data_IF_583723554278
#
_entry.id   IF_583723554278
#
_cell.length_a   1.000
_cell.length_b   1.000
_cell.length_c   1.000
_cell.angle_alpha   90.00
_cell.angle_beta   90.00
_cell.angle_gamma   90.00
#
_symmetry.space_group_name_H-M   'P 1'
#
loop_
_entity.id
_entity.type
_entity.pdbx_description
1 polymer ?
#
# COMPACT_ATOMS: atom_id res chain seq x y z
N UNK A 1 -63.00 -15.32 17.81
CA UNK A 1 -61.61 -16.80 18.46
C UNK A 1 -60.59 -16.52 17.46
N UNK A 2 -60.95 -15.93 16.32
CA UNK A 2 -60.05 -16.28 14.49
C UNK A 2 -58.42 -15.16 14.64
N UNK A 3 -59.73 -14.11 15.49
CA UNK A 3 -58.73 -12.86 15.06
C UNK A 3 -56.97 -13.11 15.54
N UNK A 4 -57.73 -13.65 17.12
CA UNK A 4 -56.41 -13.40 17.99
C UNK A 4 -55.12 -14.87 17.63
N UNK A 5 -55.74 -15.51 16.86
CA UNK A 5 -55.15 -16.51 16.67
C UNK A 5 -54.29 -16.24 15.44
N UNK A 6 -54.38 -15.23 14.21
CA UNK A 6 -53.97 -14.26 13.06
C UNK A 6 -53.48 -13.82 13.38
N UNK A 7 -53.44 -12.58 14.64
CA UNK A 7 -52.33 -11.85 15.17
C UNK A 7 -50.82 -12.80 15.87
N UNK A 8 -51.56 -13.63 16.65
CA UNK A 8 -49.88 -14.77 17.01
C UNK A 8 -49.13 -15.27 16.23
N UNK A 9 -49.98 -15.62 14.93
CA UNK A 9 -48.88 -16.17 13.79
C UNK A 9 -48.20 -15.72 13.01
N UNK A 10 -48.69 -14.02 13.40
CA UNK A 10 -48.54 -12.82 12.26
C UNK A 10 -46.96 -12.14 13.16
N UNK A 11 -46.95 -12.07 14.54
CA UNK A 11 -45.85 -11.96 15.47
C UNK A 11 -44.74 -12.68 15.37
N UNK A 12 -45.50 -14.43 15.46
CA UNK A 12 -44.20 -15.44 15.25
C UNK A 12 -43.39 -14.94 14.15
N UNK A 13 -44.01 -15.12 12.27
CA UNK A 13 -43.44 -15.26 11.96
C UNK A 13 -42.08 -14.12 11.59
N UNK A 14 -42.96 -12.67 11.74
CA UNK A 14 -42.03 -11.16 11.98
C UNK A 14 -40.85 -11.67 12.64
N UNK A 15 -40.82 -11.93 14.48
CA UNK A 15 -39.66 -12.60 15.04
C UNK A 15 -38.98 -13.28 14.39
N UNK A 16 -39.53 -14.69 13.68
CA UNK A 16 -38.02 -15.37 13.14
C UNK A 16 -37.82 -15.30 11.53
N UNK A 17 -38.23 -13.98 11.19
CA UNK A 17 -37.75 -13.52 9.80
C UNK A 17 -36.26 -12.48 10.61
N UNK A 18 -36.71 -11.61 11.58
CA UNK A 18 -35.27 -10.88 12.14
C UNK A 18 -34.74 -10.97 12.99
N UNK A 19 -34.71 -12.12 13.14
CA UNK A 19 -34.14 -13.46 14.05
C UNK A 19 -32.80 -13.99 13.12
N UNK A 20 -33.53 -14.10 11.85
CA UNK A 20 -32.72 -14.99 10.93
C UNK A 20 -31.90 -13.90 10.08
N UNK A 21 -32.40 -13.13 9.89
CA UNK A 21 -31.39 -11.63 9.14
C UNK A 21 -30.57 -11.00 10.38
N UNK A 22 -30.94 -11.07 11.43
CA UNK A 22 -29.74 -10.47 12.58
C UNK A 22 -28.45 -11.29 12.74
N UNK A 23 -29.01 -13.08 12.88
CA UNK A 23 -28.03 -13.97 12.75
C UNK A 23 -27.22 -13.64 11.53
N UNK A 24 -27.60 -13.61 10.43
CA UNK A 24 -26.91 -13.84 9.22
C UNK A 24 -26.22 -12.22 8.69
N UNK A 25 -26.39 -11.20 9.79
CA UNK A 25 -25.75 -9.93 9.63
C UNK A 25 -24.31 -10.04 10.62
N UNK A 26 -24.53 -11.03 11.39
CA UNK A 26 -23.94 -10.66 12.67
C UNK A 26 -23.15 -11.87 12.67
N UNK A 27 -22.90 -13.05 11.97
CA UNK A 27 -22.33 -13.87 11.08
C UNK A 27 -21.24 -14.04 10.01
N UNK A 28 -21.42 -12.42 9.82
CA UNK A 28 -20.59 -12.04 8.88
C UNK A 28 -19.62 -11.47 8.86
N UNK A 29 -19.35 -10.56 10.67
CA UNK A 29 -18.09 -10.69 11.05
C UNK A 29 -16.96 -12.22 11.02
N UNK A 30 -17.19 -12.65 9.77
CA UNK A 30 -15.83 -14.02 9.42
C UNK A 30 -14.39 -13.01 10.40
N UNK A 31 -14.37 -13.23 11.43
CA UNK A 31 -12.78 -13.32 11.58
C UNK A 31 -12.34 -13.91 10.20
N UNK A 32 -11.73 -12.92 9.12
CA UNK A 32 -10.56 -13.28 8.41
C UNK A 32 -9.56 -13.40 8.89
N UNK A 33 -9.46 -14.60 9.72
CA UNK A 33 -8.09 -15.01 10.02
C UNK A 33 -7.39 -15.24 8.41
N UNK A 34 -6.00 -13.64 8.04
CA UNK A 34 -5.58 -13.97 6.78
C UNK A 34 -5.48 -15.48 6.30
N UNK A 35 -5.78 -15.77 5.53
CA UNK A 35 -5.77 -17.87 4.93
C UNK A 35 -3.98 -17.51 5.14
N UNK A 36 -3.57 -18.45 6.10
CA UNK A 36 -2.33 -18.74 5.96
C UNK A 36 -1.61 -19.61 4.78
N UNK A 37 -2.91 -19.73 3.79
CA UNK A 37 -2.21 -19.99 2.56
C UNK A 37 -1.68 -18.87 1.40
N UNK A 38 -1.16 -17.94 2.09
CA UNK A 38 -0.37 -17.06 1.15
C UNK A 38 0.85 -17.90 0.72
N UNK A 39 0.56 -18.13 -0.71
CA UNK A 39 1.73 -19.26 -0.58
C UNK A 39 2.64 -17.72 -0.41
N UNK A 40 3.93 -17.95 -0.10
CA UNK A 40 4.86 -16.66 0.42
C UNK A 40 5.82 -17.17 -0.63
N UNK A 41 5.49 -17.14 -1.85
CA UNK A 41 6.38 -16.42 -3.25
C UNK A 41 7.33 -15.45 -2.40
N UNK A 42 8.56 -16.00 -1.78
CA UNK A 42 9.65 -15.40 -1.16
C UNK A 42 9.73 -14.29 -1.95
N UNK A 43 9.23 -12.80 -2.10
CA UNK A 43 9.69 -11.37 -3.26
C UNK A 43 10.89 -11.44 -2.33
N UNK A 44 11.92 -11.40 -3.65
CA UNK A 44 13.47 -10.92 -3.65
C UNK A 44 13.50 -9.74 -2.95
N UNK A 45 12.60 -8.46 -2.86
CA UNK A 45 12.90 -7.75 -2.49
C UNK A 45 11.15 -6.47 -2.12
N UNK A 46 10.94 -5.47 -2.68
CA UNK A 46 10.07 -4.74 -2.22
C UNK A 46 10.49 -2.94 -2.70
N UNK A 47 9.88 -2.47 -4.13
CA UNK A 47 9.74 -1.30 -4.41
C UNK A 47 8.26 -0.72 -3.75
N UNK A 48 8.70 0.44 -3.21
CA UNK A 48 7.31 1.46 -2.58
C UNK A 48 7.49 2.61 -3.64
N UNK A 49 6.44 3.23 -4.18
CA UNK A 49 6.43 4.30 -5.63
C UNK A 49 5.90 5.51 -4.72
N UNK A 50 5.91 6.66 -4.84
CA UNK A 50 5.86 7.97 -4.21
C UNK A 50 4.40 7.87 -5.47
N UNK A 51 3.42 9.02 -4.96
CA UNK A 51 2.73 9.34 -5.86
C UNK A 51 3.12 10.92 -6.72
N UNK A 52 2.25 11.93 -5.79
CA UNK A 52 2.72 13.17 -6.34
C UNK A 52 4.54 13.45 -6.83
N UNK A 53 4.84 14.38 -7.48
CA UNK A 53 6.03 14.30 -8.03
C UNK A 53 6.53 13.63 -8.94
N UNK A 54 6.74 11.97 -8.34
CA UNK A 54 7.37 10.60 -9.10
C UNK A 54 6.39 9.98 -9.54
N UNK A 55 5.12 9.60 -9.27
CA UNK A 55 4.22 8.39 -10.15
C UNK A 55 3.49 9.98 -11.39
N UNK A 56 3.20 10.72 -10.61
CA UNK A 56 2.56 11.80 -11.47
C UNK A 56 2.36 12.49 -12.22
N UNK A 57 3.58 13.32 -11.93
CA UNK A 57 4.52 14.43 -12.62
C UNK A 57 5.28 13.76 -13.46
N UNK A 58 6.17 12.80 -12.93
CA UNK A 58 7.43 11.87 -13.35
C UNK A 58 6.95 11.18 -14.96
N UNK A 59 5.62 10.68 -15.18
CA UNK A 59 5.86 9.81 -16.08
C UNK A 59 4.26 9.57 -16.48
N UNK A 60 3.87 9.32 -17.71
CA UNK A 60 2.77 8.50 -18.76
C UNK A 60 2.15 7.34 -17.53
N UNK A 61 1.26 6.77 -17.40
CA UNK A 61 0.40 5.70 -17.31
C UNK A 61 1.07 4.31 -18.00
N UNK A 62 1.48 4.57 -19.13
CA UNK A 62 2.28 3.41 -19.63
C UNK A 62 3.72 3.48 -19.60
N UNK A 63 4.48 4.71 -18.86
CA UNK A 63 5.62 3.85 -18.62
C UNK A 63 5.44 3.90 -16.89
N UNK A 64 4.82 4.27 -16.29
CA UNK A 64 4.46 3.60 -15.16
C UNK A 64 4.46 2.36 -14.75
N UNK A 65 3.42 1.98 -15.82
CA UNK A 65 2.88 0.60 -16.06
C UNK A 65 4.35 -0.16 -16.39
N UNK A 66 4.79 -0.15 -17.15
CA UNK A 66 6.18 -0.63 -18.00
C UNK A 66 7.48 -0.75 -16.17
N UNK A 67 7.67 0.20 -15.40
CA UNK A 67 8.54 0.14 -14.81
C UNK A 67 7.65 -0.62 -13.82
N UNK A 68 6.57 -0.96 -13.37
CA UNK A 68 6.03 -1.45 -12.59
C UNK A 68 6.13 -3.15 -12.56
N UNK A 69 5.89 -3.25 -14.12
CA UNK A 69 6.00 -4.33 -14.61
C UNK A 69 7.21 -5.16 -14.57
N UNK A 70 8.07 -4.40 -14.72
CA UNK A 70 9.91 -4.54 -14.33
C UNK A 70 9.98 -4.95 -13.14
N UNK A 71 9.57 -4.83 -12.01
CA UNK A 71 9.47 -4.95 -10.60
C UNK A 71 9.01 -6.50 -10.38
N UNK A 72 7.30 -6.42 -10.81
CA UNK A 72 6.96 -7.62 -10.78
C UNK A 72 7.87 -8.67 -11.39
N UNK A 73 8.52 -8.90 -12.47
CA UNK A 73 8.85 -9.53 -13.57
C UNK A 73 10.22 -10.19 -12.77
N UNK A 74 10.44 -9.82 -11.90
CA UNK A 74 11.91 -10.20 -11.20
C UNK A 74 11.16 -10.14 -9.86
N UNK A 75 10.14 -10.47 -10.05
CA UNK A 75 9.91 -11.36 -8.48
C UNK A 75 10.07 -10.16 -7.16
N UNK A 76 10.35 -8.63 -7.43
CA UNK A 76 9.79 -7.51 -6.37
C UNK A 76 8.05 -7.58 -6.24
N UNK A 77 8.06 -7.21 -4.84
CA UNK A 77 6.57 -6.59 -4.04
C UNK A 77 6.78 -4.97 -4.58
N UNK A 78 5.47 -4.82 -5.29
CA UNK A 78 5.15 -3.68 -5.75
C UNK A 78 4.06 -2.72 -4.70
N UNK A 79 4.12 -1.30 -4.63
CA UNK A 79 3.44 -0.88 -3.58
C UNK A 79 3.45 0.54 -3.92
N UNK A 80 2.76 1.41 -2.79
CA UNK A 80 2.91 2.90 -2.41
C UNK A 80 3.62 3.65 -0.86
N UNK A 81 4.13 4.22 -1.37
CA UNK A 81 4.21 5.13 0.07
C UNK A 81 4.35 6.93 -0.14
N UNK A 82 2.94 7.06 0.04
CA UNK A 82 2.77 8.42 -0.01
C UNK A 82 2.73 9.32 1.37
N UNK A 83 2.85 10.61 1.28
CA UNK A 83 2.82 11.44 2.33
C UNK A 83 1.04 12.70 1.49
N UNK A 84 0.77 12.55 0.42
CA UNK A 84 -0.50 12.83 0.45
C UNK A 84 -2.04 12.21 1.03
N UNK A 85 -2.28 13.42 1.89
CA UNK A 85 -3.31 12.53 3.02
C UNK A 85 -4.26 12.62 2.36
N UNK A 86 -4.81 13.06 1.00
CA UNK A 86 -6.02 12.87 -0.09
C UNK A 86 -6.33 11.25 -0.62
N UNK A 87 -5.16 10.67 0.05
CA UNK A 87 -5.20 9.34 -1.23
C UNK A 87 -5.44 8.45 -0.14
N UNK A 88 -5.89 7.45 -0.63
CA UNK A 88 -6.75 6.13 0.19
C UNK A 88 -7.26 5.34 -1.14
N UNK A 89 -7.05 3.88 -0.82
CA UNK A 89 -7.26 2.82 -1.59
C UNK A 89 -9.04 2.93 -2.23
N UNK A 90 -10.14 3.81 -1.39
CA UNK A 90 -11.43 3.86 -1.75
C UNK A 90 -11.24 5.05 -2.66
N UNK A 91 -10.42 6.21 -3.07
CA UNK A 91 -10.34 7.08 -3.77
C UNK A 91 -9.03 6.94 -4.93
N UNK A 92 -8.12 6.11 -4.70
CA UNK A 92 -6.98 6.26 -5.90
C UNK A 92 -7.22 6.07 -7.20
N UNK A 93 -8.21 5.40 -7.62
CA UNK A 93 -8.83 5.16 -8.84
C UNK A 93 -9.66 6.36 -9.31
N UNK A 94 -9.89 7.24 -8.54
CA UNK A 94 -10.73 8.78 -8.95
C UNK A 94 -9.49 9.60 -9.92
N UNK A 95 -8.07 9.64 -9.38
CA UNK A 95 -6.70 10.29 -10.15
C UNK A 95 -5.99 9.17 -11.19
N UNK A 96 -6.90 8.66 -12.07
CA UNK A 96 -6.68 8.00 -13.44
C UNK A 96 -5.33 8.15 -14.19
N UNK A 97 -4.77 9.45 -13.80
CA UNK A 97 -3.72 9.78 -14.77
C UNK A 97 -2.51 9.12 -14.65
N UNK A 98 -2.08 8.86 -13.48
CA UNK A 98 -0.78 8.20 -13.19
C UNK A 98 -1.03 6.50 -12.71
N UNK A 99 -1.96 6.53 -11.89
CA UNK A 99 -1.90 5.09 -11.58
C UNK A 99 -2.22 3.37 -12.81
N UNK A 100 -1.20 3.48 -13.28
CA UNK A 100 -1.44 1.96 -13.60
C UNK A 100 -1.86 0.62 -13.27
N UNK A 101 -2.66 0.06 -14.27
CA UNK A 101 -3.47 -1.10 -13.76
C UNK A 101 -2.43 -1.88 -12.88
N UNK A 102 -1.55 -2.58 -13.31
CA UNK A 102 -0.65 -3.31 -12.47
C UNK A 102 -0.43 -3.27 -11.32
N UNK A 103 0.15 -1.76 -11.05
CA UNK A 103 0.29 -2.11 -9.31
C UNK A 103 -1.24 -1.86 -8.51
N UNK A 104 -2.56 -1.19 -9.31
CA UNK A 104 -3.61 -1.44 -8.48
C UNK A 104 -4.13 -2.44 -8.18
N UNK A 105 -3.91 -3.49 -9.13
CA UNK A 105 -4.58 -5.26 -9.60
C UNK A 105 -3.53 -5.69 -7.90
N UNK A 106 -2.08 -5.53 -8.19
CA UNK A 106 -1.03 -6.07 -7.31
C UNK A 106 -1.56 -5.32 -5.52
N UNK A 107 -1.78 -4.61 -5.15
CA UNK A 107 -2.20 -3.99 -4.09
C UNK A 107 -3.18 -5.19 -3.63
N UNK A 108 -4.67 -4.78 -4.63
CA UNK A 108 -5.49 -5.14 -4.24
C UNK A 108 -5.67 -7.00 -3.87
N UNK A 109 -4.72 -7.61 -4.60
CA UNK A 109 -4.60 -9.01 -4.93
C UNK A 109 -3.99 -9.23 -3.54
N UNK A 110 -2.78 -8.07 -2.76
CA UNK A 110 -2.42 -8.92 -1.38
C UNK A 110 -2.71 -7.63 -0.82
N UNK A 111 -4.20 -7.84 -0.28
CA UNK A 111 -5.26 -7.18 0.45
C UNK A 111 -4.60 -5.57 1.19
N UNK A 112 -4.00 -5.14 0.24
CA UNK A 112 -3.48 -3.38 0.79
C UNK A 112 -2.39 -3.72 1.42
N UNK A 113 -1.90 -4.83 1.89
CA UNK A 113 -0.69 -4.64 2.40
C UNK A 113 0.19 -3.95 1.79
N UNK A 114 0.85 -3.76 0.82
CA UNK A 114 1.81 -2.65 -0.20
C UNK A 114 1.24 -0.90 -0.27
N UNK A 115 0.14 -0.98 0.45
CA UNK A 115 -0.34 0.53 0.13
C UNK A 115 -0.06 1.17 1.61
N UNK A 116 1.08 2.28 1.21
CA UNK A 116 1.15 3.00 2.86
C UNK A 116 0.78 4.82 2.44
N UNK A 117 0.24 5.11 3.26
CA UNK A 117 -0.12 7.10 3.43
C UNK A 117 0.06 7.52 5.29
N UNK A 118 1.94 7.70 4.75
CA UNK A 118 2.39 8.43 5.75
C UNK A 118 1.64 9.42 6.37
N UNK A 119 1.01 9.95 5.29
CA UNK A 119 0.27 11.51 6.03
C UNK A 119 -1.03 11.41 6.12
N UNK A 120 -1.81 10.04 6.18
CA UNK A 120 -2.82 10.23 6.88
C UNK A 120 -2.52 8.76 7.94
N UNK A 121 -1.42 8.17 8.58
CA UNK A 121 -1.15 7.50 8.78
C UNK A 121 -1.83 6.11 8.60
N UNK A 122 -1.20 5.64 7.31
CA UNK A 122 -1.86 4.20 6.93
C UNK A 122 -0.73 3.75 7.14
N UNK A 123 -0.62 2.59 7.39
CA UNK A 123 0.69 1.54 7.15
C UNK A 123 0.12 0.12 7.16
N UNK A 124 0.68 -0.95 5.33
CA UNK A 124 0.05 -1.58 5.01
C UNK A 124 -1.51 -1.82 4.84
N UNK A 125 -2.31 -0.93 4.69
CA UNK A 125 -3.47 -0.80 4.00
C UNK A 125 -4.40 -0.42 5.34
N UNK A 126 -3.81 -0.19 6.68
CA UNK A 126 -4.84 0.00 7.87
C UNK A 126 -4.31 1.47 8.49
N UNK A 127 -5.32 2.26 9.18
CA UNK A 127 -4.86 3.20 10.45
C UNK A 127 -3.92 2.68 11.49
N UNK A 128 -2.46 2.90 11.77
CA UNK A 128 -1.69 2.54 12.91
C UNK A 128 -1.11 3.91 13.43
N UNK A 129 -1.90 4.78 14.14
CA UNK A 129 -1.56 5.99 14.53
C UNK A 129 -0.48 5.97 15.76
N UNK A 130 -0.33 4.65 16.15
CA UNK A 130 0.18 4.24 17.57
C UNK A 130 1.72 4.10 17.18
N UNK A 131 2.09 3.35 16.25
CA UNK A 131 3.08 2.97 15.61
C UNK A 131 3.70 4.41 14.84
N UNK A 132 3.10 5.45 14.22
CA UNK A 132 3.96 6.40 13.98
C UNK A 132 4.35 7.56 14.75
N UNK A 133 3.35 7.71 15.72
CA UNK A 133 3.06 8.65 16.78
C UNK A 133 4.44 8.31 17.71
N UNK A 134 5.44 7.24 17.97
CA UNK A 134 6.05 6.43 18.92
C UNK A 134 7.39 6.93 18.03
N UNK A 135 7.60 7.32 16.61
CA UNK A 135 8.46 7.32 16.51
C UNK A 135 9.26 8.80 16.83
N UNK A 136 10.92 8.92 16.63
CA UNK A 136 11.70 10.19 16.96
C UNK A 136 11.38 11.22 15.76
N UNK A 137 11.12 11.25 14.53
CA UNK A 137 10.70 12.05 13.80
C UNK A 137 9.64 11.83 13.18
N UNK A 138 8.96 12.86 12.85
CA UNK A 138 7.47 12.69 12.17
C UNK A 138 7.73 13.57 11.04
N UNK A 139 8.77 13.73 10.68
CA UNK A 139 9.37 14.45 8.74
C UNK A 139 8.49 13.15 8.52
N UNK A 140 7.76 13.34 7.28
CA UNK A 140 7.30 12.75 6.65
C UNK A 140 7.94 11.55 5.32
N UNK A 141 9.14 11.76 5.18
CA UNK A 141 10.60 11.26 5.24
C UNK A 141 10.92 10.34 5.96
N UNK A 142 10.55 10.49 7.09
CA UNK A 142 11.53 9.26 8.17
C UNK A 142 10.40 8.72 8.00
N UNK A 143 9.25 8.95 8.37
CA UNK A 143 8.13 7.98 8.44
C UNK A 143 8.06 7.12 7.08
N UNK A 144 8.23 6.92 5.56
CA UNK A 144 8.62 6.60 4.82
C UNK A 144 9.16 5.67 4.90
N UNK A 145 10.28 6.07 5.26
CA UNK A 145 11.62 4.72 5.43
C UNK A 145 10.98 3.50 6.74
N UNK A 146 10.16 3.97 7.64
CA UNK A 146 9.43 3.00 8.50
C UNK A 146 8.65 2.65 7.95
N UNK A 147 7.70 3.10 7.26
CA UNK A 147 6.81 1.98 6.39
C UNK A 147 6.99 0.93 5.39
N UNK A 148 8.28 1.60 4.74
CA UNK A 148 8.82 0.64 3.73
C UNK A 148 9.45 -0.77 4.66
N UNK A 149 10.30 -0.33 5.67
CA UNK A 149 10.74 -1.47 6.30
C UNK A 149 9.63 -2.47 7.15
N UNK A 150 8.69 -1.99 7.46
CA UNK A 150 7.60 -2.46 7.72
C UNK A 150 6.66 -3.67 7.14
N UNK A 151 6.47 -2.93 5.66
CA UNK A 151 6.16 -3.50 4.92
C UNK A 151 6.88 -4.66 4.28
N UNK A 152 8.41 -4.22 4.72
CA UNK A 152 9.15 -5.04 3.56
C UNK A 152 9.26 -6.71 4.95
N UNK A 153 9.19 -6.42 5.88
CA UNK A 153 9.24 -7.24 6.90
C UNK A 153 8.69 -8.31 6.88
N UNK A 154 6.95 -7.72 6.82
CA UNK A 154 5.75 -8.18 6.86
C UNK A 154 5.30 -8.85 5.32
N UNK A 155 6.40 -8.82 4.62
CA UNK A 155 6.20 -9.71 3.83
C UNK A 155 7.44 -10.92 3.33
N UNK A 156 7.97 -10.62 4.48
CA UNK A 156 9.76 -11.63 4.88
C UNK A 156 10.72 -11.46 4.15
N UNK A 157 10.90 -10.19 3.95
CA UNK A 157 12.01 -9.20 2.99
C UNK A 157 12.98 -8.71 4.05
N UNK A 158 14.35 -8.86 4.80
CA UNK A 158 15.27 -8.54 5.70
C UNK A 158 16.07 -7.60 5.03
N UNK A 159 16.50 -7.77 3.81
CA UNK A 159 17.67 -7.18 3.45
C UNK A 159 17.08 -6.03 2.97
N UNK A 160 18.11 -4.83 3.64
CA UNK A 160 17.59 -3.70 3.50
C UNK A 160 18.15 -2.95 1.73
N UNK A 161 19.10 -3.81 1.21
CA UNK A 161 19.20 -3.41 0.11
C UNK A 161 17.80 -4.10 -1.23
N UNK A 162 17.01 -4.45 -0.77
CA UNK A 162 16.36 -4.77 -1.16
C UNK A 162 14.70 -4.20 -1.09
N UNK A 163 14.87 -3.25 0.15
CA UNK A 163 13.86 -2.22 0.19
C UNK A 163 14.27 -1.01 -0.43
N UNK A 164 13.38 -0.44 -1.38
CA UNK A 164 13.60 0.83 -2.57
C UNK A 164 12.44 1.03 -2.26
N UNK A 165 12.66 2.98 -1.79
CA UNK A 165 11.91 3.41 -2.41
C UNK A 165 12.17 4.42 -3.58
N UNK A 166 11.08 4.80 -4.38
CA UNK A 166 10.55 5.63 -5.70
C UNK A 166 10.47 6.99 -5.00
N UNK A 167 10.66 8.28 -4.94
CA UNK A 167 10.68 9.55 -4.32
C UNK A 167 11.32 10.70 -5.40
N UNK A 168 10.43 11.56 -5.08
CA UNK A 168 11.34 12.84 -5.87
C UNK A 168 11.90 14.46 -4.83
N UNK A 169 11.49 13.86 -3.72
CA UNK A 169 11.60 14.98 -3.20
C UNK A 169 13.19 14.72 -2.17
N UNK A 170 13.98 15.75 -2.33
CA UNK A 170 15.42 15.44 -1.77
C UNK A 170 15.15 15.91 -0.45
N UNK A 171 14.11 16.79 0.52
CA UNK A 171 14.38 16.55 2.16
C UNK A 171 13.30 15.47 2.57
N UNK A 172 12.37 14.56 1.39
CA UNK A 172 11.82 13.49 1.51
C UNK A 172 12.98 12.06 2.15
N UNK A 173 13.87 12.32 1.17
CA UNK A 173 14.88 11.54 1.05
C UNK A 173 15.61 11.66 1.71
N UNK A 174 16.15 12.30 2.36
CA UNK A 174 17.38 12.76 3.35
C UNK A 174 16.75 12.74 4.68
N UNK A 175 15.30 12.49 5.04
CA UNK A 175 15.18 11.86 5.87
C UNK A 175 14.35 10.63 6.16
N UNK A 176 14.17 9.61 4.72
CA UNK A 176 14.35 8.32 4.79
C UNK A 176 15.28 7.88 4.58
N UNK A 177 17.01 8.54 4.34
CA UNK A 177 18.11 7.74 4.69
C UNK A 177 18.03 8.08 5.83
N UNK A 178 18.08 9.31 6.90
CA UNK A 178 17.94 9.53 8.05
C UNK A 178 17.39 8.21 9.44
N UNK A 179 16.38 7.54 8.95
CA UNK A 179 16.29 6.45 9.48
C UNK A 179 16.46 5.54 9.47
N UNK A 180 17.30 4.73 8.08
CA UNK A 180 17.48 4.01 7.80
C UNK A 180 18.81 3.93 6.44
N UNK A 181 20.01 4.38 6.84
CA UNK A 181 21.13 4.67 6.05
C UNK A 181 21.46 3.19 4.68
N UNK A 182 20.89 2.46 4.92
CA UNK A 182 21.03 1.16 4.31
C UNK A 182 20.06 0.92 3.58
N UNK A 183 18.81 1.58 3.54
CA UNK A 183 18.05 1.54 2.80
C UNK A 183 18.22 2.08 1.17
N UNK A 184 17.43 1.44 0.29
CA UNK A 184 18.04 2.04 -1.67
C UNK A 184 16.67 3.21 -1.55
N UNK A 185 17.14 3.61 -2.50
CA UNK A 185 16.42 5.03 -2.89
C UNK A 185 16.36 5.25 -4.29
N UNK A 186 15.37 5.15 -5.05
CA UNK A 186 15.39 5.74 -7.05
C UNK A 186 14.58 7.32 -6.76
N UNK A 187 15.70 8.30 -6.45
CA UNK A 187 15.44 9.43 -6.76
C UNK A 187 15.02 9.83 -8.15
N UNK A 188 13.77 10.41 -8.32
CA UNK A 188 13.11 10.83 -9.10
C UNK A 188 12.79 12.35 -9.64
N UNK A 189 12.64 13.09 -10.61
CA UNK A 189 12.29 14.56 -10.52
C UNK A 189 13.69 15.36 -10.44
N UNK A 190 13.29 16.70 -10.12
CA UNK A 190 14.27 17.89 -10.96
C UNK A 190 15.38 17.77 -9.70
N UNK A 191 14.62 17.99 -8.55
CA UNK A 191 15.91 17.19 -7.37
C UNK A 191 17.09 16.91 -7.86
N UNK A 192 16.85 15.68 -7.98
CA UNK A 192 18.05 14.82 -8.20
C UNK A 192 18.63 14.93 -8.98
N UNK A 193 18.89 16.09 -9.71
CA UNK A 193 20.38 16.41 -10.54
C UNK A 193 19.70 16.90 -12.39
N UNK A 194 18.73 16.19 -12.26
CA UNK A 194 18.07 16.14 -14.23
C UNK A 194 17.55 17.59 -14.02
N UNK A 195 17.85 18.22 -15.25
CA UNK A 195 16.86 19.28 -15.51
C UNK A 195 15.08 19.04 -16.00
N UNK A 196 14.90 17.19 -15.96
CA UNK A 196 13.72 16.08 -16.71
C UNK A 196 13.85 15.32 -15.78
N UNK A 197 14.62 15.23 -14.57
CA UNK A 197 14.77 13.73 -14.37
C UNK A 197 13.64 13.35 -13.72
N UNK A 198 13.12 11.67 -14.89
CA UNK A 198 11.62 11.09 -14.09
C UNK A 198 12.11 10.07 -13.48
N UNK A 199 11.63 9.04 -12.78
CA UNK A 199 11.63 7.56 -12.70
C UNK A 199 11.35 6.68 -13.57
N UNK A 200 12.66 6.25 -13.94
CA UNK A 200 12.66 5.37 -14.95
C UNK A 200 13.22 3.43 -14.62
N UNK A 201 12.80 3.12 -16.18
CA UNK A 201 13.43 1.61 -15.84
C UNK A 201 14.80 1.52 -15.43
N UNK A 202 15.48 1.90 -16.33
CA UNK A 202 16.78 1.73 -15.56
C UNK A 202 17.40 2.17 -14.36
N UNK A 203 17.39 2.99 -13.83
CA UNK A 203 17.29 3.20 -12.52
C UNK A 203 16.99 2.41 -11.25
N UNK A 204 15.34 1.98 -12.00
CA UNK A 204 14.66 0.70 -11.11
C UNK A 204 15.46 -0.15 -11.11
N UNK A 205 15.56 -0.50 -12.41
CA UNK A 205 16.53 -2.02 -12.54
C UNK A 205 17.65 -1.87 -11.39
N UNK A 206 18.60 -0.49 -11.87
CA UNK A 206 19.83 -0.62 -11.17
C UNK A 206 20.02 -0.69 -9.48
N UNK A 207 18.64 -0.34 -9.15
CA UNK A 207 18.93 -0.44 -7.83
C UNK A 207 18.33 -1.95 -7.42
N UNK A 208 17.30 -2.61 -8.11
CA UNK A 208 17.19 -3.65 -7.65
C UNK A 208 18.04 -4.73 -7.97
N UNK A 209 19.00 -4.92 -8.74
CA UNK A 209 20.24 -5.11 -8.86
C UNK A 209 21.65 -5.56 -7.32
N UNK A 210 21.05 -4.37 -6.80
CA UNK A 210 22.26 -4.43 -5.72
C UNK A 210 21.47 -5.40 -4.33
N UNK A 211 19.99 -5.71 -4.71
CA UNK A 211 19.60 -7.05 -3.59
C UNK A 211 20.47 -8.41 -4.06
N UNK A 212 21.11 -8.68 -3.51
CA UNK A 212 22.16 -9.93 -3.60
C UNK A 212 22.62 -10.36 -1.96
#
# INVERSE_FOLDING_TARGET
MFIHSLILLMIFAFTTILTFFGISFFNNKTNVIPSSDYICNSYKGLVLFDIDGTLRSGNTVETNYSIVQACIDNSFAVGICTAGSIYSMDNILSYTEWMPQNLYDFIIKHDNVTFNNVGSKILMGKPDNESYSELPDQHPGFLKGFALEKTANGLGITNPNCMILCDDDSDYITHFLSYNPNLNVVCSGVSCGGIQARLNIEDVKNAMSKCS
#
